data_IF_130833062671
#
_entry.id   IF_130833062671
#
_cell.length_a   1.000
_cell.length_b   1.000
_cell.length_c   1.000
_cell.angle_alpha   90.00
_cell.angle_beta   90.00
_cell.angle_gamma   90.00
#
_symmetry.space_group_name_H-M   'P 1'
#
loop_
_entity.id
_entity.type
_entity.pdbx_description
1 polymer ?
#
# COMPACT_ATOMS: atom_id res chain seq x y z
N UNK A 1 -10.54 -15.30 -0.58
CA UNK A 1 -10.38 -14.49 1.15
C UNK A 1 -9.32 -13.73 0.86
N UNK A 2 -9.39 -12.50 1.70
CA UNK A 2 -8.42 -11.37 2.02
C UNK A 2 -7.41 -11.72 2.34
N UNK A 3 -5.97 -11.71 1.49
CA UNK A 3 -4.79 -12.24 1.90
C UNK A 3 -4.04 -11.40 3.02
N UNK A 4 -4.57 -9.99 3.34
CA UNK A 4 -4.35 -9.14 3.75
C UNK A 4 -5.43 -8.07 4.54
N UNK A 5 -4.93 -7.77 5.85
CA UNK A 5 -6.30 -6.57 6.50
C UNK A 5 -5.69 -5.45 6.74
N UNK A 6 -6.52 -5.06 7.01
CA UNK A 6 -6.31 -3.34 7.83
C UNK A 6 -6.82 -3.11 9.16
N UNK A 7 -5.76 -2.51 10.27
CA UNK A 7 -6.70 -2.39 11.33
C UNK A 7 -7.56 -1.14 11.36
N UNK A 8 -8.32 -0.59 11.93
CA UNK A 8 -8.44 0.44 11.95
C UNK A 8 -7.90 1.60 12.14
N UNK A 9 -7.04 2.15 13.02
CA UNK A 9 -5.65 2.31 12.99
C UNK A 9 -5.01 3.13 11.57
N UNK A 10 -4.77 1.64 10.92
CA UNK A 10 -4.08 1.42 9.60
C UNK A 10 -4.67 2.34 8.58
N UNK A 11 -5.77 2.44 8.43
CA UNK A 11 -7.21 2.54 7.93
C UNK A 11 -7.18 4.30 7.81
N UNK A 12 -7.20 4.81 9.38
CA UNK A 12 -7.38 6.27 9.60
C UNK A 12 -5.70 6.79 9.01
N UNK A 13 -4.57 5.86 9.12
CA UNK A 13 -3.03 6.71 8.74
C UNK A 13 -2.77 6.78 7.25
N UNK A 14 -4.08 5.73 6.44
CA UNK A 14 -3.87 5.81 4.67
C UNK A 14 -5.18 6.64 4.57
N UNK A 15 -5.68 7.14 4.84
CA UNK A 15 -6.71 8.25 4.83
C UNK A 15 -6.42 9.77 5.03
N UNK A 16 -5.24 9.40 6.52
CA UNK A 16 -4.91 11.06 6.74
C UNK A 16 -3.17 11.00 5.27
N UNK A 17 -2.52 10.27 4.88
CA UNK A 17 -1.57 10.10 4.17
C UNK A 17 -1.91 10.40 2.86
N UNK A 18 -3.27 10.40 2.19
CA UNK A 18 -4.13 10.49 0.72
C UNK A 18 -4.37 11.69 0.77
N UNK A 19 -4.76 12.22 1.94
CA UNK A 19 -5.57 13.79 2.35
C UNK A 19 -3.79 14.22 1.92
N UNK A 20 -3.09 14.28 1.63
CA UNK A 20 -1.75 14.99 1.41
C UNK A 20 -1.02 14.43 0.62
N UNK A 21 -1.07 12.99 -0.39
CA UNK A 21 -0.59 12.67 -0.97
C UNK A 21 -1.33 13.26 -2.42
N UNK A 22 -0.52 14.35 -3.30
CA UNK A 22 -1.00 15.00 -4.42
C UNK A 22 -2.08 14.25 -5.61
N UNK A 23 -3.24 14.13 -5.14
CA UNK A 23 -3.98 13.41 -6.27
C UNK A 23 -3.53 11.85 -5.61
N UNK A 24 -2.76 11.04 -5.27
CA UNK A 24 -2.66 9.68 -5.27
C UNK A 24 -3.80 9.35 -4.49
N UNK A 25 -4.75 8.19 -5.06
CA UNK A 25 -6.32 7.51 -4.99
C UNK A 25 -5.52 6.18 -4.10
N UNK A 26 -4.67 5.66 -3.51
CA UNK A 26 -4.17 4.56 -3.25
C UNK A 26 -2.69 4.75 -2.09
N UNK A 27 -2.13 3.73 -1.22
CA UNK A 27 -1.14 3.26 -1.04
C UNK A 27 -1.24 2.26 -1.96
N UNK A 28 0.26 1.79 -2.12
CA UNK A 28 0.72 0.43 -2.68
C UNK A 28 1.92 0.10 -2.06
N UNK A 29 1.75 -1.71 -2.02
CA UNK A 29 2.66 -2.14 -0.69
C UNK A 29 3.45 -2.71 -1.84
N UNK A 30 4.55 -2.98 -1.06
CA UNK A 30 5.04 -4.09 -2.05
C UNK A 30 6.44 -4.75 -1.12
N UNK A 31 7.01 -5.71 -2.36
CA UNK A 31 8.06 -6.79 -1.35
C UNK A 31 9.14 -6.85 -2.34
N UNK A 32 10.19 -6.06 -2.13
CA UNK A 32 11.58 -5.71 -2.94
C UNK A 32 12.24 -6.47 -2.42
N UNK A 33 13.96 -7.22 -3.11
CA UNK A 33 14.50 -7.83 -2.48
C UNK A 33 15.53 -6.73 -1.97
N UNK A 34 16.33 -7.02 -0.96
CA UNK A 34 17.04 -6.33 -0.13
C UNK A 34 18.22 -7.64 0.10
N UNK A 35 19.37 -6.95 -0.26
CA UNK A 35 21.00 -8.24 0.51
C UNK A 35 20.98 -8.99 -0.90
N UNK A 36 21.25 -9.74 0.04
CA UNK A 36 22.32 -10.97 -0.75
C UNK A 36 20.61 -12.57 -0.98
N UNK A 37 20.12 -12.05 0.13
CA UNK A 37 18.27 -12.88 0.35
C UNK A 37 17.62 -12.52 1.15
N UNK A 38 17.44 -11.31 1.22
CA UNK A 38 16.72 -10.79 2.00
C UNK A 38 15.41 -10.05 1.37
N UNK A 39 14.28 -10.00 1.86
CA UNK A 39 13.02 -9.04 1.40
C UNK A 39 12.77 -7.55 2.34
N UNK A 40 12.07 -7.01 1.70
CA UNK A 40 11.90 -5.59 2.58
C UNK A 40 10.57 -5.39 1.97
N UNK A 41 9.40 -4.87 2.96
CA UNK A 41 8.47 -3.59 2.37
C UNK A 41 8.35 -2.58 2.35
N UNK A 42 7.66 -2.14 1.16
CA UNK A 42 7.72 -0.47 0.86
C UNK A 42 6.39 0.27 0.16
N UNK A 43 5.98 1.34 0.70
CA UNK A 43 4.76 1.75 0.85
C UNK A 43 5.11 3.09 0.10
N UNK A 44 4.14 3.46 -0.99
CA UNK A 44 4.43 4.19 -2.01
C UNK A 44 2.77 4.65 -2.30
N UNK A 45 2.92 6.45 -2.73
CA UNK A 45 1.69 6.66 -3.09
C UNK A 45 1.22 5.84 -4.22
N UNK A 46 -0.06 5.30 -5.00
CA UNK A 46 -0.71 5.23 -6.38
C UNK A 46 -1.50 5.98 -6.99
N UNK A 47 -0.94 6.70 -7.96
CA UNK A 47 -2.51 7.45 -8.55
C UNK A 47 -3.29 6.37 -9.62
N UNK A 48 -2.69 5.42 -9.70
CA UNK A 48 -3.55 4.19 -10.63
C UNK A 48 -3.14 3.07 -10.57
N UNK A 49 -3.72 1.94 -10.77
CA UNK A 49 -4.15 0.65 -10.44
C UNK A 49 -3.28 -0.33 -11.64
N UNK A 50 -2.28 -0.66 -11.09
CA UNK A 50 -1.36 -1.66 -12.15
C UNK A 50 -2.17 -2.73 -12.43
N UNK A 51 -1.88 -3.66 -14.04
CA UNK A 51 -2.11 -4.74 -13.77
C UNK A 51 -1.99 -5.97 -12.84
N UNK A 52 -1.25 -5.93 -11.73
CA UNK A 52 -0.99 -7.28 -11.14
C UNK A 52 -1.05 -6.97 -9.41
N UNK A 53 -1.44 -5.73 -9.20
CA UNK A 53 -2.14 -5.50 -8.07
C UNK A 53 -3.55 -5.77 -7.49
N UNK A 54 -3.69 -6.47 -6.52
CA UNK A 54 -4.89 -6.83 -5.71
C UNK A 54 -4.99 -5.26 -4.61
N UNK A 55 -6.64 -5.06 -4.53
CA UNK A 55 -7.12 -4.52 -4.33
C UNK A 55 -7.84 -4.66 -2.92
N UNK A 56 -7.13 -4.03 -2.07
CA UNK A 56 -7.88 -4.52 -0.64
C UNK A 56 -8.35 -3.29 -0.01
N UNK A 57 -9.74 -3.12 0.27
CA UNK A 57 -10.68 -2.23 1.24
C UNK A 57 -10.89 -3.04 2.17
N UNK A 58 -11.81 -2.00 2.95
CA UNK A 58 -11.90 -2.18 4.36
C UNK A 58 -13.19 -1.47 4.41
#
# INVERSE_FOLDING_TARGET
GKIVTLTDAAAERVRYLLSKGEGARALRISVDPKGCSGLTYSVQYAHEKGPHDEVVED
#
